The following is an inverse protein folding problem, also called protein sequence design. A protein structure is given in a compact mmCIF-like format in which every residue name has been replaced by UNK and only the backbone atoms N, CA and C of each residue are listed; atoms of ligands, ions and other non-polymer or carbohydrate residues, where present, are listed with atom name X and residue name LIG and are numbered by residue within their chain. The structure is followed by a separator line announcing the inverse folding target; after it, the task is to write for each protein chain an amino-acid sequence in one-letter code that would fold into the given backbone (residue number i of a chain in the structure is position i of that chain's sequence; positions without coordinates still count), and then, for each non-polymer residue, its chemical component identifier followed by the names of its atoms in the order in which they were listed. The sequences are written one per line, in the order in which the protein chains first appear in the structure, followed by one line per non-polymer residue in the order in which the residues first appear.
data_IF_661177730542
#
_entry.id   IF_661177730542
#
_cell.length_a   1.000
_cell.length_b   1.000
_cell.length_c   1.000
_cell.angle_alpha   90.00
_cell.angle_beta   90.00
_cell.angle_gamma   90.00
#
_symmetry.space_group_name_H-M   'P 1'
#
loop_
_entity.id
_entity.type
_entity.pdbx_description
1 polymer ?
#
# COMPACT_ATOMS: atom_id res chain seq x y z
N UNK A 1 -70.27 -53.10 42.76
CA UNK A 1 -69.60 -53.18 43.07
C UNK A 1 -68.60 -51.55 43.02
N UNK A 2 -67.93 -50.81 44.32
CA UNK A 2 -67.21 -49.99 44.22
C UNK A 2 -67.38 -48.55 43.65
N UNK A 3 -67.91 -47.56 45.29
CA UNK A 3 -67.72 -45.91 45.22
C UNK A 3 -67.65 -45.03 44.85
N UNK A 4 -68.15 -44.24 45.15
CA UNK A 4 -66.95 -43.04 45.52
C UNK A 4 -67.07 -42.02 46.42
N UNK A 5 -66.04 -41.72 47.42
CA UNK A 5 -66.34 -40.51 48.10
C UNK A 5 -64.88 -39.44 47.61
N UNK A 6 -65.77 -38.42 48.36
CA UNK A 6 -65.34 -37.61 48.05
C UNK A 6 -63.73 -36.72 48.18
N UNK A 7 -63.34 -36.12 47.70
CA UNK A 7 -62.28 -35.10 48.22
C UNK A 7 -62.11 -33.76 48.15
N UNK A 8 -61.75 -33.10 49.11
CA UNK A 8 -61.50 -31.59 49.64
C UNK A 8 -60.84 -31.22 48.67
N UNK A 9 -60.54 -30.04 48.56
CA UNK A 9 -59.50 -29.41 47.27
C UNK A 9 -59.07 -28.37 48.49
N UNK A 10 -57.57 -28.03 48.89
CA UNK A 10 -57.28 -26.89 49.96
C UNK A 10 -56.25 -25.91 48.43
N UNK A 11 -56.79 -24.76 47.99
CA UNK A 11 -56.06 -24.06 47.60
C UNK A 11 -55.26 -23.13 48.29
N UNK A 12 -53.53 -23.24 47.67
CA UNK A 12 -53.43 -21.97 49.01
C UNK A 12 -52.33 -21.68 48.04
N UNK A 13 -52.36 -20.15 47.95
CA UNK A 13 -51.23 -19.26 47.33
C UNK A 13 -49.79 -19.24 48.03
N UNK A 14 -49.22 -19.65 46.63
CA UNK A 14 -47.70 -19.37 46.91
C UNK A 14 -47.25 -18.20 45.66
N UNK A 15 -47.11 -17.04 46.99
CA UNK A 15 -46.57 -15.59 45.89
C UNK A 15 -44.80 -16.12 45.42
N UNK A 16 -44.55 -15.74 44.62
CA UNK A 16 -43.30 -15.35 43.56
C UNK A 16 -43.22 -14.03 43.48
N UNK A 17 -42.89 -13.32 44.61
CA UNK A 17 -42.00 -12.35 44.54
C UNK A 17 -40.93 -12.06 43.32
N UNK A 18 -41.27 -12.13 41.95
CA UNK A 18 -40.27 -11.71 41.11
C UNK A 18 -39.51 -10.27 40.98
N UNK A 19 -38.70 -9.76 42.48
CA UNK A 19 -37.84 -8.65 42.23
C UNK A 19 -36.42 -9.29 40.96
N UNK A 20 -36.47 -8.79 40.23
CA UNK A 20 -35.41 -8.33 39.19
C UNK A 20 -34.98 -7.06 39.92
N UNK A 21 -33.49 -7.43 40.20
CA UNK A 21 -33.20 -6.38 40.40
C UNK A 21 -32.22 -5.71 38.64
N UNK A 22 -32.64 -4.40 38.54
CA UNK A 22 -31.95 -3.73 37.76
C UNK A 22 -30.73 -3.75 37.60
N UNK A 23 -30.26 -4.74 36.84
CA UNK A 23 -28.86 -4.76 36.45
C UNK A 23 -28.35 -3.74 35.19
N UNK A 24 -28.45 -2.34 36.08
CA UNK A 24 -27.27 -1.24 35.63
C UNK A 24 -26.33 -1.52 35.40
N UNK A 25 -25.64 -1.89 34.30
CA UNK A 25 -24.52 -2.67 34.22
C UNK A 25 -23.55 -0.87 33.96
N UNK A 26 -22.92 -0.50 35.41
CA UNK A 26 -22.11 0.61 35.15
C UNK A 26 -20.85 0.62 34.27
N UNK A 27 -21.33 0.73 33.04
CA UNK A 27 -20.11 1.25 32.35
C UNK A 27 -19.27 2.41 31.99
N UNK A 28 -17.74 2.32 33.09
CA UNK A 28 -17.16 3.35 34.02
C UNK A 28 -15.97 3.53 32.45
N UNK A 29 -16.37 4.46 31.49
CA UNK A 29 -15.43 4.93 30.51
C UNK A 29 -14.25 6.00 31.42
N UNK A 30 -12.91 5.48 31.34
CA UNK A 30 -12.31 6.01 31.87
C UNK A 30 -11.96 8.03 31.00
N UNK A 31 -12.01 8.98 31.53
CA UNK A 31 -12.17 9.96 30.92
C UNK A 31 -11.01 10.59 31.91
N UNK A 32 -10.65 11.58 30.97
CA UNK A 32 -9.40 12.74 30.97
C UNK A 32 -9.11 13.62 30.26
N UNK A 33 -8.96 14.73 30.86
CA UNK A 33 -8.49 16.22 30.50
C UNK A 33 -6.90 16.14 30.13
N UNK A 34 -6.12 16.01 28.07
CA UNK A 34 -5.33 16.08 27.82
C UNK A 34 -4.22 17.13 27.60
N UNK A 35 -5.22 18.85 28.09
CA UNK A 35 -4.68 20.03 28.29
C UNK A 35 -4.96 20.81 29.36
N UNK A 36 -4.77 21.76 30.21
CA UNK A 36 -5.94 22.90 30.71
C UNK A 36 -6.59 23.28 29.94
N UNK A 37 -7.93 23.55 30.47
CA UNK A 37 -8.90 24.05 29.62
C UNK A 37 -9.32 23.41 28.79
N UNK A 38 -9.18 21.97 28.90
CA UNK A 38 -10.17 21.03 27.91
C UNK A 38 -11.20 20.56 28.47
N UNK A 39 -12.33 19.79 27.72
CA UNK A 39 -13.19 18.70 28.27
C UNK A 39 -12.67 17.53 28.09
N UNK A 40 -12.95 16.67 29.28
CA UNK A 40 -12.47 15.27 29.78
C UNK A 40 -12.86 14.46 28.50
N UNK A 41 -12.11 14.15 27.88
CA UNK A 41 -12.14 13.10 26.84
C UNK A 41 -12.01 11.42 27.30
N UNK A 42 -12.52 10.79 26.49
CA UNK A 42 -12.54 9.09 26.56
C UNK A 42 -10.90 8.73 26.29
N UNK A 43 -10.16 8.10 27.03
CA UNK A 43 -9.08 8.06 26.72
C UNK A 43 -9.28 5.59 26.49
N UNK A 44 -8.95 5.46 25.72
CA UNK A 44 -8.97 4.29 25.17
C UNK A 44 -7.40 3.47 25.59
N UNK A 45 -7.23 2.00 25.30
CA UNK A 45 -6.04 1.64 25.39
C UNK A 45 -4.85 2.19 24.51
N UNK A 46 -3.46 1.96 25.31
CA UNK A 46 -2.66 2.93 24.43
C UNK A 46 -1.69 1.86 23.07
N UNK A 47 -1.43 2.27 22.09
CA UNK A 47 -0.93 2.19 21.12
C UNK A 47 0.27 0.85 21.43
N UNK A 48 -0.30 -0.51 20.47
CA UNK A 48 0.82 -1.27 20.96
C UNK A 48 1.38 -1.76 19.53
N UNK A 49 2.31 -3.07 19.14
CA UNK A 49 2.65 -3.45 18.10
C UNK A 49 1.67 -4.09 17.55
N UNK A 50 1.53 -4.34 16.23
CA UNK A 50 0.34 -5.48 15.79
C UNK A 50 0.64 -6.46 15.47
N UNK A 51 0.69 -7.43 16.36
CA UNK A 51 1.11 -8.79 17.04
C UNK A 51 0.31 -9.94 16.29
N UNK A 52 0.41 -11.25 16.09
CA UNK A 52 -0.45 -11.82 15.47
C UNK A 52 0.14 -13.46 16.16
N UNK A 53 -0.38 -14.11 16.47
CA UNK A 53 0.51 -15.63 16.28
C UNK A 53 1.11 -15.99 15.72
N UNK A 54 1.78 -15.66 14.44
CA UNK A 54 3.17 -15.66 13.76
C UNK A 54 4.13 -15.59 14.58
N UNK A 55 4.01 -14.54 15.46
CA UNK A 55 5.48 -14.23 15.73
C UNK A 55 6.34 -14.58 16.72
N UNK A 56 6.27 -15.93 17.47
CA UNK A 56 6.61 -17.10 17.59
C UNK A 56 7.60 -17.64 16.42
N UNK A 57 7.09 -17.91 15.42
CA UNK A 57 7.32 -18.81 14.24
C UNK A 57 8.20 -17.67 13.58
N UNK A 58 7.91 -16.66 13.46
CA UNK A 58 9.20 -15.52 12.75
C UNK A 58 10.17 -15.76 13.44
N UNK A 59 10.10 -15.34 14.80
CA UNK A 59 11.30 -15.35 15.71
C UNK A 59 12.41 -16.57 15.84
N UNK A 60 11.62 -18.14 15.40
CA UNK A 60 12.57 -19.00 15.16
C UNK A 60 13.26 -19.12 14.19
N UNK A 61 12.30 -18.47 13.25
CA UNK A 61 12.70 -18.86 11.06
C UNK A 61 13.64 -17.71 11.08
N UNK A 62 13.53 -16.61 11.48
CA UNK A 62 14.89 -15.77 11.41
C UNK A 62 16.01 -16.17 12.33
N UNK A 63 16.27 -17.09 13.09
CA UNK A 63 16.92 -17.38 13.83
C UNK A 63 18.09 -18.55 13.07
N UNK A 64 16.63 -19.17 12.57
CA UNK A 64 17.49 -20.45 11.66
C UNK A 64 18.36 -19.88 10.19
N UNK A 65 16.92 -18.48 9.93
CA UNK A 65 18.00 -18.10 8.30
C UNK A 65 19.49 -17.78 8.92
N UNK A 66 19.15 -17.19 10.17
CA UNK A 66 20.61 -16.34 10.51
C UNK A 66 22.08 -17.10 10.64
N UNK A 67 21.20 -18.36 11.19
CA UNK A 67 22.37 -19.66 11.43
C UNK A 67 22.81 -20.21 9.65
N UNK A 68 22.16 -20.42 9.08
CA UNK A 68 22.54 -20.66 7.80
C UNK A 68 23.11 -20.06 6.65
N UNK A 69 22.85 -18.77 6.37
CA UNK A 69 22.97 -17.64 5.34
C UNK A 69 23.64 -16.30 6.42
N UNK A 70 24.77 -16.29 5.42
CA UNK A 70 25.71 -15.52 5.76
C UNK A 70 25.36 -13.75 4.76
N UNK A 71 24.45 -14.12 4.07
CA UNK A 71 24.16 -12.88 3.49
C UNK A 71 22.65 -13.13 3.21
N UNK A 72 22.73 -11.82 3.58
CA UNK A 72 21.05 -11.62 3.51
C UNK A 72 20.61 -11.72 1.80
N UNK A 73 19.10 -12.52 2.20
CA UNK A 73 18.66 -12.48 1.01
C UNK A 73 17.79 -11.18 0.27
N UNK A 74 17.94 -10.44 -0.55
CA UNK A 74 17.22 -9.41 -0.89
C UNK A 74 15.62 -9.57 -1.23
N UNK A 75 14.62 -9.41 -1.28
CA UNK A 75 13.25 -9.35 -0.91
C UNK A 75 12.51 -8.01 -1.79
N UNK A 76 11.99 -7.72 -2.75
CA UNK A 76 11.27 -6.58 -2.96
C UNK A 76 9.34 -7.20 -2.57
N UNK A 77 8.62 -6.66 -2.33
CA UNK A 77 6.92 -6.37 -2.55
C UNK A 77 6.50 -5.66 -3.54
N UNK A 78 6.10 -6.56 -4.44
CA UNK A 78 4.96 -5.45 -5.56
C UNK A 78 3.26 -5.56 -5.10
N UNK A 79 2.33 -5.39 -6.04
CA UNK A 79 0.43 -5.18 -5.80
C UNK A 79 0.64 -6.99 -4.69
N UNK A 80 -0.08 -6.69 -3.59
CA UNK A 80 -0.79 -7.46 -3.12
C UNK A 80 -2.45 -7.20 -2.53
N UNK A 81 -2.80 -7.47 -3.74
CA UNK A 81 -4.62 -7.10 -4.01
C UNK A 81 -5.52 -7.43 -3.18
N UNK A 82 -6.40 -6.94 -3.30
CA UNK A 82 -8.00 -7.67 -2.63
C UNK A 82 -8.44 -7.81 -4.57
N UNK A 83 -8.32 -9.29 -4.67
CA UNK A 83 -9.46 -9.75 -5.84
C UNK A 83 -11.10 -10.68 -5.71
N UNK A 84 -11.29 -10.07 -4.25
CA UNK A 84 -12.76 -10.68 -4.05
C UNK A 84 -13.20 -9.85 -4.58
N UNK A 85 -13.46 -8.54 -4.98
CA UNK A 85 -14.35 -8.14 -5.18
C UNK A 85 -15.43 -7.38 -4.41
N UNK A 86 -15.37 -7.93 -3.29
CA UNK A 86 -16.88 -7.53 -2.23
C UNK A 86 -16.24 -6.26 -2.04
N UNK A 87 -17.37 -5.92 -2.10
CA UNK A 87 -17.69 -4.21 -1.55
C UNK A 87 -19.27 -4.00 -1.14
N UNK A 88 -19.31 -3.20 0.17
CA UNK A 88 -20.60 -3.01 0.98
C UNK A 88 -20.90 -1.01 0.30
N UNK A 89 -21.85 -0.45 -0.19
CA UNK A 89 -22.27 0.69 0.02
C UNK A 89 -22.27 1.48 1.08
N UNK A 90 -22.08 0.95 2.16
CA UNK A 90 -21.91 1.79 3.28
C UNK A 90 -20.53 1.77 4.42
N UNK A 91 -20.32 0.37 3.99
CA UNK A 91 -18.55 0.43 4.65
C UNK A 91 -17.47 0.41 3.52
N UNK A 92 -17.27 0.62 1.97
CA UNK A 92 -16.28 0.23 1.57
C UNK A 92 -16.12 -1.25 0.96
N UNK A 93 -14.98 -1.29 0.56
CA UNK A 93 -14.51 -2.67 0.39
C UNK A 93 -14.16 -3.28 1.76
N UNK A 94 -14.77 -4.61 1.66
CA UNK A 94 -14.78 -5.35 2.98
C UNK A 94 -13.39 -6.34 3.03
N UNK A 95 -12.46 -6.38 2.42
CA UNK A 95 -11.06 -6.59 2.66
C UNK A 95 -10.06 -5.62 2.52
N UNK A 96 -9.22 -5.60 3.14
CA UNK A 96 -7.77 -4.96 3.37
C UNK A 96 -7.15 -4.24 2.29
N UNK A 97 -7.30 -3.12 1.30
CA UNK A 97 -5.94 -2.51 0.22
C UNK A 97 -4.71 -2.87 0.89
N UNK A 98 -4.37 -2.85 2.33
CA UNK A 98 -2.84 -2.89 2.65
C UNK A 98 -2.31 -4.31 2.48
N UNK A 99 -2.92 -5.15 1.90
CA UNK A 99 -2.01 -6.51 1.57
C UNK A 99 -0.53 -6.10 1.36
N UNK A 100 -0.18 -5.78 0.42
CA UNK A 100 1.55 -5.13 -0.05
C UNK A 100 1.98 -4.70 1.27
N UNK A 101 1.57 -4.15 1.78
CA UNK A 101 2.46 -3.69 3.54
C UNK A 101 2.34 -4.22 4.94
N UNK A 102 1.71 -5.24 4.45
CA UNK A 102 0.94 -6.77 5.79
C UNK A 102 2.64 -7.42 5.01
N UNK A 103 2.80 -8.08 3.89
CA UNK A 103 3.51 -9.12 3.47
C UNK A 103 5.02 -7.69 3.64
N UNK A 104 5.10 -6.72 3.35
CA UNK A 104 6.28 -6.17 3.94
C UNK A 104 6.36 -5.80 4.92
N UNK A 105 5.55 -5.66 6.30
CA UNK A 105 5.67 -5.29 7.27
C UNK A 105 6.05 -7.12 8.09
N UNK A 106 5.63 -8.28 7.17
CA UNK A 106 6.06 -9.82 7.75
C UNK A 106 7.52 -9.89 7.22
N UNK A 107 7.94 -9.08 6.26
CA UNK A 107 9.21 -9.39 6.03
C UNK A 107 10.19 -8.79 6.56
N UNK A 108 9.79 -7.26 7.48
CA UNK A 108 10.47 -6.72 8.22
C UNK A 108 10.68 -7.34 9.65
N UNK A 109 10.16 -8.70 9.93
CA UNK A 109 10.05 -9.34 11.06
C UNK A 109 11.18 -10.39 10.93
N UNK A 110 11.94 -10.49 9.51
CA UNK A 110 13.05 -11.60 9.33
C UNK A 110 14.18 -10.57 9.07
N UNK A 111 14.23 -9.23 9.58
CA UNK A 111 15.03 -8.37 9.46
C UNK A 111 16.58 -8.71 9.68
N UNK A 112 17.31 -8.81 8.88
CA UNK A 112 18.75 -9.45 9.39
C UNK A 112 19.65 -10.23 8.23
N UNK A 113 18.37 -11.56 7.99
CA UNK A 113 18.80 -12.69 7.28
C UNK A 113 17.99 -12.25 5.76
N UNK A 114 17.16 -11.59 6.06
CA UNK A 114 16.24 -10.86 4.90
C UNK A 114 16.50 -9.30 4.88
N UNK A 115 16.13 -8.94 3.46
CA UNK A 115 16.62 -7.23 2.96
C UNK A 115 15.14 -6.83 2.13
N UNK A 116 14.60 -6.16 3.18
CA UNK A 116 13.24 -6.03 2.11
C UNK A 116 13.68 -4.46 1.29
N UNK A 117 13.64 -5.16 -0.19
CA UNK A 117 13.89 -3.48 -0.92
C UNK A 117 12.79 -3.25 -2.09
N UNK A 118 12.61 -1.80 -1.31
CA UNK A 118 11.44 -0.60 -1.42
C UNK A 118 11.20 -1.01 -3.79
N UNK A 119 10.39 -1.35 -3.69
CA UNK A 119 9.44 -1.32 -5.06
C UNK A 119 8.02 -1.44 -5.11
N UNK A 120 7.45 -1.12 -4.44
CA UNK A 120 6.01 -1.17 -4.09
C UNK A 120 5.61 0.37 -4.56
N UNK A 121 5.89 1.34 -4.24
CA UNK A 121 6.37 2.76 -3.76
C UNK A 121 7.21 3.24 -4.38
N UNK A 122 8.24 3.51 -5.57
CA UNK A 122 8.99 3.94 -6.28
C UNK A 122 9.02 5.46 -6.98
N UNK A 123 8.17 5.89 -6.52
CA UNK A 123 7.46 7.15 -6.71
C UNK A 123 8.53 8.34 -6.14
N UNK A 124 8.36 8.38 -4.67
CA UNK A 124 9.81 8.74 -3.63
C UNK A 124 11.12 8.70 -4.47
N UNK A 125 11.96 7.73 -4.74
CA UNK A 125 12.67 7.31 -5.21
C UNK A 125 13.42 7.20 -6.38
N UNK A 126 12.17 7.62 -7.32
CA UNK A 126 11.94 7.72 -9.25
C UNK A 126 12.19 9.45 -8.89
N UNK A 127 11.49 10.20 -7.79
CA UNK A 127 11.94 11.72 -7.79
C UNK A 127 13.78 12.09 -7.30
N UNK A 128 13.80 11.57 -6.30
CA UNK A 128 15.08 11.87 -6.02
C UNK A 128 16.11 11.46 -6.79
N UNK A 129 15.80 10.09 -7.65
CA UNK A 129 17.10 10.09 -8.75
C UNK A 129 16.62 11.08 -9.99
N UNK A 130 15.56 11.61 -10.28
CA UNK A 130 15.12 12.51 -11.10
C UNK A 130 16.03 14.01 -10.62
N UNK A 131 16.10 14.62 -8.96
CA UNK A 131 16.68 15.61 -8.99
C UNK A 131 17.97 15.47 -8.72
N UNK A 132 18.36 14.11 -8.86
CA UNK A 132 19.96 13.91 -8.85
C UNK A 132 20.40 13.58 -10.32
N UNK A 133 19.90 13.19 -11.13
CA UNK A 133 20.01 13.73 -12.40
C UNK A 133 20.32 15.21 -12.99
N UNK A 134 18.89 15.73 -13.13
CA UNK A 134 18.87 17.11 -12.89
C UNK A 134 20.24 18.46 -12.46
N UNK A 135 21.45 17.15 -11.55
CA UNK A 135 22.18 18.25 -10.32
C UNK A 135 21.50 18.98 -9.70
N UNK A 136 20.52 18.89 -9.00
CA UNK A 136 19.13 19.61 -7.27
C UNK A 136 19.75 19.03 -6.42
N UNK A 137 20.01 17.96 -6.04
CA UNK A 137 20.62 17.46 -4.67
C UNK A 137 21.74 17.74 -4.72
N UNK A 138 22.22 17.99 -3.31
CA UNK A 138 23.46 18.36 -2.77
C UNK A 138 23.21 18.13 -1.08
N UNK A 139 24.59 17.65 -0.90
CA UNK A 139 24.90 17.57 0.99
C UNK A 139 25.28 18.31 1.61
N UNK A 140 25.60 19.41 1.13
CA UNK A 140 26.39 20.65 1.39
C UNK A 140 28.05 20.67 0.99
N UNK A 141 28.19 19.30 0.26
CA UNK A 141 29.55 19.38 0.60
C UNK A 141 30.16 19.48 -1.01
N UNK A 142 31.65 19.62 -1.19
CA UNK A 142 31.35 19.54 -2.63
C UNK A 142 32.28 17.77 -3.10
N UNK A 143 31.93 17.79 -3.99
CA UNK A 143 32.39 15.84 -4.42
C UNK A 143 32.98 15.83 -5.63
N UNK A 144 34.08 15.21 -5.77
CA UNK A 144 35.00 14.80 -6.65
C UNK A 144 33.83 13.77 -8.02
N UNK A 145 34.47 14.41 -9.20
CA UNK A 145 33.96 13.60 -10.38
C UNK A 145 34.33 13.60 -11.46
N UNK A 146 34.98 12.24 -12.22
CA UNK A 146 35.60 11.94 -13.14
C UNK A 146 34.67 13.26 -14.24
N UNK A 147 35.64 13.85 -15.10
CA UNK A 147 35.24 14.33 -16.21
C UNK A 147 36.12 14.26 -17.10
N UNK A 148 35.42 14.98 -19.01
CA UNK A 148 36.39 14.80 -19.92
C UNK A 148 37.83 15.31 -19.87
N UNK A 149 37.43 16.52 -19.12
CA UNK A 149 38.63 17.56 -18.84
C UNK A 149 39.49 16.98 -17.68
N UNK A 150 39.17 16.24 -16.93
CA UNK A 150 39.44 15.76 -15.27
C UNK A 150 38.98 15.62 -14.52
N UNK A 151 39.44 15.66 -13.34
CA UNK A 151 38.42 15.34 -11.99
C UNK A 151 38.08 17.12 -11.72
N UNK A 152 36.98 16.89 -11.83
CA UNK A 152 36.04 18.15 -11.55
C UNK A 152 35.64 18.16 -9.76
N UNK A 153 35.26 19.15 -9.08
CA UNK A 153 34.95 19.74 -7.82
C UNK A 153 33.53 20.04 -8.50
N UNK A 154 32.22 19.34 -7.60
CA UNK A 154 30.44 19.81 -8.06
C UNK A 154 30.14 19.89 -6.68
N UNK A 155 29.26 20.94 -6.79
CA UNK A 155 28.44 20.78 -5.60
C UNK A 155 27.04 20.08 -5.30
N UNK A 156 26.85 19.07 -6.21
CA UNK A 156 25.67 18.46 -6.14
C UNK A 156 26.35 16.70 -6.22
N UNK A 157 25.14 15.91 -5.37
CA UNK A 157 25.16 14.79 -5.22
C UNK A 157 25.72 13.98 -6.72
N UNK A 158 26.81 12.90 -6.87
CA UNK A 158 27.23 12.49 -7.81
C UNK A 158 26.17 10.85 -8.04
N UNK A 159 25.97 10.51 -9.50
CA UNK A 159 24.91 9.58 -9.49
C UNK A 159 25.67 8.40 -10.03
N UNK A 160 26.14 7.41 -9.40
CA UNK A 160 27.25 6.11 -9.91
C UNK A 160 25.85 5.10 -10.51
N UNK A 161 26.18 4.22 -11.70
CA UNK A 161 25.80 3.12 -11.83
C UNK A 161 25.85 2.03 -10.97
N UNK A 162 24.61 1.15 -10.82
CA UNK A 162 24.76 -0.14 -9.71
C UNK A 162 24.66 0.73 -8.29
N UNK A 163 24.26 1.64 -8.22
CA UNK A 163 23.67 2.30 -6.59
C UNK A 163 22.55 1.84 -5.79
N UNK A 164 21.64 1.58 -6.84
CA UNK A 164 20.40 0.81 -6.62
C UNK A 164 20.48 -0.37 -6.53
N UNK A 165 20.35 -0.94 -5.21
CA UNK A 165 20.38 -2.81 -4.50
C UNK A 165 19.20 -3.53 -5.44
N UNK A 166 20.17 -4.38 -6.63
CA UNK A 166 19.28 -5.53 -7.16
C UNK A 166 18.30 -6.36 -5.74
N UNK A 167 16.84 -6.60 -6.08
CA UNK A 167 16.09 -7.64 -5.43
C UNK A 167 16.78 -8.96 -6.20
N UNK A 168 16.61 -9.76 -5.00
CA UNK A 168 16.66 -11.10 -5.71
C UNK A 168 15.49 -12.03 -6.15
N UNK A 169 14.57 -11.65 -5.55
CA UNK A 169 13.06 -12.20 -5.63
C UNK A 169 12.27 -10.70 -5.38
N UNK A 170 11.06 -11.13 -5.90
CA UNK A 170 10.24 -10.27 -5.09
C UNK A 170 8.97 -11.03 -5.28
N UNK A 171 7.88 -10.35 -4.31
CA UNK A 171 6.32 -11.45 -3.72
C UNK A 171 5.52 -10.31 -4.44
N UNK A 172 4.45 -11.23 -4.99
CA UNK A 172 2.91 -10.65 -5.39
C UNK A 172 2.03 -12.01 -5.33
N UNK A 173 1.15 -11.26 -5.63
CA UNK A 173 -0.01 -11.56 -5.52
C UNK A 173 -1.61 -11.37 -4.86
N UNK A 174 -2.46 -11.56 -4.15
CA UNK A 174 -3.80 -11.21 -3.34
C UNK A 174 -4.64 -11.98 -2.61
N UNK A 175 -5.45 -11.48 -2.24
CA UNK A 175 -6.71 -11.36 -1.46
C UNK A 175 -7.75 -12.14 -2.06
N UNK A 176 -7.83 -13.49 -2.75
CA UNK A 176 -8.40 -14.07 -3.95
C UNK A 176 -10.12 -14.67 -3.57
N UNK A 177 -10.20 -15.30 -2.11
CA UNK A 177 -11.48 -15.18 -1.80
C UNK A 177 -12.18 -14.99 -0.64
N UNK A 178 -13.07 -14.31 -0.77
CA UNK A 178 -13.67 -13.98 0.25
C UNK A 178 -15.74 -14.68 0.71
N UNK A 179 -15.37 -15.53 1.59
CA UNK A 179 -16.39 -16.21 1.43
C UNK A 179 -17.81 -16.08 2.92
N UNK A 180 -18.45 -15.88 2.73
CA UNK A 180 -19.03 -15.49 3.87
C UNK A 180 -20.19 -16.28 4.07
N UNK A 181 -20.43 -16.71 5.53
CA UNK A 181 -21.65 -17.78 5.58
C UNK A 181 -21.77 -19.43 5.15
N UNK A 182 -20.05 -19.75 5.43
CA UNK A 182 -19.81 -21.34 5.10
C UNK A 182 -20.98 -22.43 5.73
N UNK A 183 -21.06 -21.87 7.04
CA UNK A 183 -22.29 -23.01 7.95
C UNK A 183 -22.62 -21.56 8.94
N UNK A 184 -23.86 -21.60 8.68
CA UNK A 184 -24.30 -20.54 10.12
C UNK A 184 -25.65 -21.72 10.73
N UNK A 185 -25.28 -21.91 11.66
CA UNK A 185 -26.15 -22.90 12.70
C UNK A 185 -26.85 -21.67 13.85
N UNK A 186 -27.78 -22.18 14.28
CA UNK A 186 -28.72 -21.30 15.54
C UNK A 186 -30.03 -22.28 16.14
N UNK A 187 -30.39 -22.01 17.34
CA UNK A 187 -31.25 -22.51 18.13
C UNK A 187 -31.82 -21.34 18.69
N UNK A 188 -33.19 -21.58 18.05
CA UNK A 188 -34.36 -20.32 19.16
C UNK A 188 -35.51 -20.80 19.27
N UNK A 189 -35.71 -20.28 20.78
CA UNK A 189 -36.87 -20.79 21.54
C UNK A 189 -37.77 -19.25 21.68
N UNK A 190 -39.26 -19.23 21.48
CA UNK A 190 -39.90 -18.29 21.64
C UNK A 190 -40.80 -18.58 22.50
N UNK A 191 -41.72 -18.11 23.03
CA UNK A 191 -42.34 -17.78 23.87
C UNK A 191 -43.37 -16.69 23.80
N UNK A 192 -44.26 -16.11 23.44
CA UNK A 192 -45.26 -14.91 23.58
C UNK A 192 -44.07 -13.92 22.36
N UNK A 193 -43.77 -14.33 21.78
CA UNK A 193 -42.18 -13.43 21.16
C UNK A 193 -40.84 -13.12 21.48
N UNK A 194 -40.94 -13.61 23.06
CA UNK A 194 -39.86 -13.43 23.93
C UNK A 194 -38.93 -14.47 23.87
N UNK A 195 -37.33 -14.65 23.97
CA UNK A 195 -36.54 -15.91 24.14
C UNK A 195 -35.34 -15.76 23.72
N UNK A 196 -34.73 -17.03 24.01
CA UNK A 196 -32.99 -16.72 23.95
C UNK A 196 -33.27 -17.36 22.20
N UNK A 197 -31.69 -16.47 21.57
CA UNK A 197 -31.37 -17.32 20.57
C UNK A 197 -29.92 -17.23 20.49
N UNK A 198 -29.26 -18.58 20.28
CA UNK A 198 -27.97 -18.73 19.56
C UNK A 198 -27.69 -18.69 18.30
N UNK A 199 -26.47 -18.01 17.46
CA UNK A 199 -26.22 -18.44 16.29
C UNK A 199 -24.99 -18.29 15.68
N UNK A 200 -24.29 -19.07 15.06
CA UNK A 200 -22.95 -18.85 14.85
C UNK A 200 -22.90 -18.71 13.54
N UNK A 201 -21.35 -18.00 13.28
CA UNK A 201 -21.49 -17.53 11.74
C UNK A 201 -20.12 -17.85 11.13
N UNK A 202 -19.76 -18.62 10.04
CA UNK A 202 -19.00 -18.88 9.72
C UNK A 202 -18.60 -18.35 8.52
N UNK A 203 -17.07 -17.99 8.46
CA UNK A 203 -16.55 -16.95 7.03
C UNK A 203 -15.35 -17.60 6.81
N UNK A 204 -14.66 -17.17 5.52
CA UNK A 204 -13.36 -17.64 4.99
C UNK A 204 -13.10 -16.88 3.92
N UNK A 205 -11.21 -17.23 4.06
CA UNK A 205 -10.52 -15.70 3.43
C UNK A 205 -9.49 -16.81 2.51
N UNK A 206 -9.40 -16.66 1.70
CA UNK A 206 -8.10 -17.25 0.92
C UNK A 206 -6.99 -16.63 0.44
N UNK A 207 -5.94 -15.74 0.44
CA UNK A 207 -4.89 -15.74 -0.26
C UNK A 207 -4.11 -16.92 -1.08
N UNK A 208 -3.80 -16.10 -2.72
CA UNK A 208 -2.83 -16.43 -3.43
C UNK A 208 -1.82 -15.31 -3.51
N UNK A 209 -0.38 -16.27 -2.95
CA UNK A 209 0.95 -15.28 -3.33
C UNK A 209 1.87 -16.62 -4.21
N UNK A 210 3.00 -15.54 -4.53
CA UNK A 210 4.22 -16.35 -5.30
C UNK A 210 5.34 -15.66 -5.27
N UNK A 211 6.33 -16.19 -5.25
CA UNK A 211 7.34 -15.49 -4.88
C UNK A 211 8.55 -16.02 -6.65
N UNK A 212 9.02 -14.52 -7.11
CA UNK A 212 9.32 -14.79 -8.52
C UNK A 212 11.35 -14.38 -8.56
N UNK A 213 12.25 -14.74 -8.91
CA UNK A 213 13.24 -14.30 -9.45
C UNK A 213 13.29 -13.24 -10.42
N UNK A 214 13.77 -12.28 -9.56
CA UNK A 214 13.77 -11.15 -10.28
C UNK A 214 14.54 -11.05 -11.89
N UNK A 215 15.95 -12.13 -12.29
CA UNK A 215 16.36 -11.93 -13.25
C UNK A 215 15.47 -12.60 -14.19
N UNK A 216 14.68 -14.45 -13.88
CA UNK A 216 14.61 -14.70 -15.20
C UNK A 216 13.10 -14.47 -14.96
N UNK A 217 12.28 -14.31 -14.21
CA UNK A 217 10.91 -13.65 -13.78
C UNK A 217 10.44 -15.18 -13.75
N UNK A 218 10.97 -16.17 -13.60
CA UNK A 218 10.68 -18.02 -13.13
C UNK A 218 9.91 -17.71 -12.21
N UNK A 219 8.95 -18.28 -11.66
CA UNK A 219 7.63 -18.31 -10.34
C UNK A 219 8.92 -19.42 -9.50
N UNK A 220 9.33 -19.32 -8.57
CA UNK A 220 10.40 -19.82 -7.84
C UNK A 220 9.24 -20.82 -6.98
N UNK A 221 7.79 -19.84 -6.27
CA UNK A 221 7.03 -21.08 -5.26
C UNK A 221 5.88 -20.25 -5.34
N UNK A 222 4.45 -21.08 -5.68
CA UNK A 222 3.68 -20.80 -5.26
C UNK A 222 3.18 -20.91 -3.80
N UNK A 223 1.74 -20.80 -3.42
CA UNK A 223 1.20 -20.34 -1.78
C UNK A 223 -0.37 -20.35 -2.41
N UNK A 224 -0.93 -21.28 -1.89
CA UNK A 224 -2.65 -20.81 -1.49
C UNK A 224 -2.86 -21.20 -0.22
N UNK A 225 -3.06 -20.69 0.29
CA UNK A 225 -3.95 -19.96 2.27
C UNK A 225 -5.15 -19.99 2.25
N UNK A 226 -6.00 -20.77 3.08
CA UNK A 226 -7.01 -20.36 3.72
C UNK A 226 -7.59 -20.62 5.03
N UNK A 227 -8.18 -19.46 5.67
CA UNK A 227 -8.78 -19.43 6.99
C UNK A 227 -9.65 -18.99 7.27
N UNK A 228 -10.71 -20.12 8.28
CA UNK A 228 -11.98 -20.01 8.50
C UNK A 228 -11.97 -18.97 9.84
N UNK A 229 -12.60 -18.21 9.68
CA UNK A 229 -12.82 -17.38 11.01
C UNK A 229 -14.69 -17.70 11.72
N UNK A 230 -14.48 -18.04 12.98
CA UNK A 230 -16.05 -18.60 13.28
C UNK A 230 -16.29 -17.38 14.48
N UNK A 231 -17.53 -17.10 14.43
CA UNK A 231 -18.21 -16.12 15.68
C UNK A 231 -19.59 -16.67 16.05
N UNK A 232 -19.72 -15.88 17.05
CA UNK A 232 -21.37 -16.85 17.99
C UNK A 232 -21.97 -15.46 17.64
N UNK A 233 -22.94 -15.19 18.25
CA UNK A 233 -24.13 -14.33 18.70
C UNK A 233 -24.63 -15.02 19.77
N UNK A 234 -25.39 -14.91 20.77
CA UNK A 234 -25.82 -15.21 22.17
C UNK A 234 -27.21 -13.46 22.21
N UNK A 235 -28.10 -13.92 22.13
CA UNK A 235 -29.30 -12.58 22.82
C UNK A 235 -30.36 -13.46 23.27
N UNK A 236 -30.83 -12.58 23.60
CA UNK A 236 -32.02 -12.18 24.15
C UNK A 236 -33.47 -11.37 23.61
N UNK A 237 -34.17 -11.91 22.87
CA UNK A 237 -35.05 -10.73 22.12
C UNK A 237 -36.59 -10.14 23.06
N UNK A 238 -36.71 -9.37 23.31
CA UNK A 238 -38.30 -9.12 23.81
C UNK A 238 -38.87 -7.86 22.78
N UNK A 239 -40.24 -8.48 22.68
CA UNK A 239 -41.09 -7.66 21.92
C UNK A 239 -42.29 -6.83 23.03
N UNK A 240 -42.24 -5.79 23.01
CA UNK A 240 -43.64 -5.26 23.72
C UNK A 240 -44.28 -4.06 22.75
N UNK A 241 -45.77 -4.37 22.86
CA UNK A 241 -46.51 -3.53 22.66
C UNK A 241 -46.86 -2.32 23.95
N UNK A 242 -46.44 -1.18 23.51
CA UNK A 242 -47.62 0.15 24.73
C UNK A 242 -48.44 0.80 23.54
N UNK A 243 -49.64 0.41 23.89
CA UNK A 243 -50.77 0.88 22.58
C UNK A 243 -50.46 0.54 20.89
N UNK A 244 -49.85 1.37 19.93
CA UNK A 244 -49.97 1.62 18.73
C UNK A 244 -48.50 0.92 18.73
N UNK A 245 -47.32 1.02 19.35
CA UNK A 245 -46.34 1.32 18.91
C UNK A 245 -45.31 -0.26 19.65
N UNK A 246 -44.48 -0.50 18.39
CA UNK A 246 -43.33 -1.76 18.89
C UNK A 246 -42.21 -1.38 19.60
N UNK A 247 -42.23 -1.35 20.51
CA UNK A 247 -40.93 -1.83 21.50
C UNK A 247 -40.03 -2.85 21.27
N UNK A 248 -38.79 -2.58 20.63
CA UNK A 248 -37.63 -3.85 20.34
C UNK A 248 -36.69 -3.55 21.33
N UNK A 249 -36.57 -5.24 22.73
CA UNK A 249 -35.49 -4.69 23.30
C UNK A 249 -34.60 -6.01 22.86
N UNK A 250 -33.21 -5.54 22.54
CA UNK A 250 -32.06 -6.58 22.58
C UNK A 250 -31.42 -6.51 23.66
N UNK A 251 -31.08 -7.89 24.56
CA UNK A 251 -29.63 -8.24 25.00
C UNK A 251 -29.24 -9.26 24.77
N UNK A 252 -28.07 -8.97 24.37
CA UNK A 252 -26.99 -10.01 23.86
C UNK A 252 -25.72 -9.83 23.73
N UNK A 253 -24.80 -11.08 23.67
CA UNK A 253 -22.94 -10.89 23.81
C UNK A 253 -22.58 -11.63 22.16
N UNK A 254 -21.59 -10.56 20.84
CA UNK A 254 -21.44 -11.22 19.95
C UNK A 254 -19.93 -11.09 20.31
N UNK A 255 -19.26 -12.20 19.88
CA UNK A 255 -18.09 -12.45 19.41
C UNK A 255 -17.74 -13.05 18.20
N UNK A 256 -16.48 -12.41 17.55
CA UNK A 256 -16.13 -12.73 16.29
C UNK A 256 -14.30 -12.57 15.94
N UNK A 257 -13.52 -13.86 16.02
CA UNK A 257 -11.98 -13.40 15.34
C UNK A 257 -12.23 -12.20 14.18
N UNK A 258 -11.67 -11.00 14.46
CA UNK A 258 -11.23 -10.05 13.69
C UNK A 258 -10.61 -10.25 12.37
N UNK A 259 -11.68 -10.72 11.19
CA UNK A 259 -10.97 -10.24 10.06
C UNK A 259 -9.78 -9.96 9.23
N UNK A 260 -9.55 -8.59 9.36
CA UNK A 260 -7.86 -8.13 8.96
C UNK A 260 -6.85 -8.85 9.79
N UNK A 261 -7.52 -9.17 11.23
CA UNK A 261 -5.71 -9.83 11.96
C UNK A 261 -5.76 -11.45 11.59
N UNK A 262 -6.92 -12.13 10.79
CA UNK A 262 -6.70 -13.62 10.76
C UNK A 262 -6.20 -13.23 8.80
N UNK A 263 -6.65 -12.23 8.35
CA UNK A 263 -5.82 -12.40 6.56
C UNK A 263 -4.08 -11.67 7.36
N UNK A 264 -3.73 -11.12 8.11
CA UNK A 264 -2.89 -10.30 8.35
C UNK A 264 -1.93 -11.97 8.51
N UNK A 265 -2.33 -12.48 9.83
CA UNK A 265 -1.89 -13.89 10.10
C UNK A 265 -1.57 -14.82 8.88
N UNK A 266 -2.68 -15.11 7.90
CA UNK A 266 -2.60 -15.88 6.52
C UNK A 266 -1.39 -15.31 5.74
N UNK A 267 -1.09 -13.88 5.41
CA UNK A 267 -0.31 -13.27 5.26
C UNK A 267 0.83 -13.30 5.09
N UNK A 268 1.30 -13.82 6.42
CA UNK A 268 2.61 -13.75 7.10
C UNK A 268 2.92 -15.24 7.75
N UNK A 269 1.90 -16.21 7.55
CA UNK A 269 2.63 -17.34 7.15
C UNK A 269 3.01 -17.79 5.50
N UNK A 270 1.82 -17.09 4.84
CA UNK A 270 2.77 -17.38 3.16
C UNK A 270 3.77 -16.74 2.97
N UNK A 271 4.26 -15.70 3.49
CA UNK A 271 5.12 -15.07 3.79
C UNK A 271 6.57 -15.69 4.15
N UNK A 272 6.09 -16.50 4.88
CA UNK A 272 7.11 -17.49 5.41
C UNK A 272 7.52 -18.72 4.54
N UNK A 273 6.56 -19.45 4.23
CA UNK A 273 6.66 -20.22 3.57
C UNK A 273 7.08 -19.87 1.61
N UNK A 274 7.27 -18.85 1.43
CA UNK A 274 7.62 -18.31 -0.17
C UNK A 274 9.46 -18.29 0.33
N UNK A 275 9.10 -17.44 1.55
CA UNK A 275 10.76 -17.12 2.08
C UNK A 275 11.40 -18.34 2.50
N UNK A 276 10.84 -19.44 2.95
CA UNK A 276 11.46 -20.48 3.35
C UNK A 276 11.92 -21.70 1.71
N UNK A 277 10.80 -21.47 0.51
CA UNK A 277 11.43 -21.94 -0.65
C UNK A 277 12.57 -21.44 -1.31
N UNK A 278 12.92 -20.06 -1.31
CA UNK A 278 14.01 -19.19 -1.93
C UNK A 278 15.43 -19.15 -0.82
N UNK A 279 15.01 -19.29 0.27
CA UNK A 279 16.19 -19.47 1.47
C UNK A 279 16.69 -21.06 1.55
N UNK A 280 16.14 -21.95 0.83
CA UNK A 280 15.93 -23.16 1.15
C UNK A 280 16.31 -23.41 2.56
N UNK A 281 15.46 -23.11 3.34
CA UNK A 281 15.05 -23.63 5.18
C UNK A 281 13.84 -23.63 5.16
N UNK A 282 13.33 -24.94 5.33
CA UNK A 282 11.78 -25.18 5.65
C UNK A 282 11.09 -24.68 6.94
N UNK A 283 10.20 -24.13 6.90
CA UNK A 283 9.64 -23.16 7.87
C UNK A 283 8.62 -23.89 8.89
N UNK A 284 8.48 -25.29 8.43
CA UNK A 284 7.29 -26.17 8.80
C UNK A 284 7.38 -25.77 10.62
N UNK A 285 8.94 -26.19 10.59
CA UNK A 285 8.98 -26.63 12.32
C UNK A 285 8.74 -25.04 13.14
N UNK A 286 9.11 -24.13 12.29
CA UNK A 286 8.60 -22.72 13.42
C UNK A 286 7.28 -22.57 12.68
N UNK A 287 6.62 -22.89 12.20
CA UNK A 287 5.30 -22.49 12.05
C UNK A 287 4.60 -23.23 13.34
N UNK A 288 4.55 -24.32 13.77
CA UNK A 288 4.17 -24.95 14.79
C UNK A 288 4.30 -24.13 16.10
N UNK A 289 5.27 -23.53 15.97
CA UNK A 289 4.98 -22.19 17.55
C UNK A 289 4.12 -21.85 17.29
N UNK A 290 3.22 -21.17 16.25
CA UNK A 290 2.26 -20.25 16.24
C UNK A 290 1.55 -20.22 17.67
N UNK A 291 1.41 -19.39 18.65
CA UNK A 291 1.01 -19.00 19.80
C UNK A 291 0.43 -17.65 20.02
N UNK A 292 -0.60 -17.25 20.45
CA UNK A 292 -0.87 -15.98 21.32
C UNK A 292 -0.33 -15.71 22.26
N UNK A 293 0.96 -16.39 22.82
CA UNK A 293 1.49 -16.25 24.44
C UNK A 293 2.29 -14.41 23.73
N UNK A 294 1.51 -13.49 25.04
CA UNK A 294 2.31 -12.46 24.15
C UNK A 294 3.78 -11.82 25.44
N UNK A 295 3.97 -12.94 25.71
CA UNK A 295 5.43 -12.93 26.57
C UNK A 295 6.93 -13.05 25.68
N UNK A 296 6.83 -13.39 24.35
CA UNK A 296 7.45 -13.31 23.46
C UNK A 296 8.37 -11.51 22.91
N UNK A 297 9.45 -11.80 23.79
CA UNK A 297 9.93 -10.13 23.33
C UNK A 297 10.46 -10.44 21.49
N UNK A 298 9.60 -9.23 20.65
CA UNK A 298 10.47 -8.53 20.19
C UNK A 298 12.02 -8.52 19.77
N UNK A 299 12.53 -9.40 18.73
CA UNK A 299 14.46 -8.64 18.95
C UNK A 299 14.17 -6.74 18.71
N UNK A 300 15.38 -6.32 19.17
CA UNK A 300 15.20 -4.91 19.46
C UNK A 300 15.48 -4.38 18.25
N UNK A 301 14.68 -3.26 18.00
CA UNK A 301 14.82 -1.93 16.89
C UNK A 301 16.30 -2.06 16.45
N UNK A 302 17.01 -2.83 15.42
CA UNK A 302 18.39 -2.62 15.12
C UNK A 302 18.29 -1.69 14.34
N UNK A 303 18.42 -0.39 14.47
CA UNK A 303 18.96 0.66 13.48
C UNK A 303 19.61 -0.38 12.35
N UNK A 304 18.86 0.45 11.70
CA UNK A 304 18.94 0.05 9.92
C UNK A 304 20.44 0.82 9.10
N UNK A 305 21.44 0.15 9.73
CA UNK A 305 23.03 0.00 9.44
C UNK A 305 22.73 0.71 7.93
N UNK A 306 23.67 2.32 8.02
CA UNK A 306 23.28 3.26 6.83
C UNK A 306 24.23 2.11 5.82
N UNK A 307 23.27 1.94 4.85
CA UNK A 307 24.14 1.43 3.81
C UNK A 307 25.44 2.60 3.42
N UNK A 308 26.91 1.71 3.41
CA UNK A 308 27.42 2.82 3.27
C UNK A 308 27.13 3.17 1.73
N UNK A 309 27.30 4.87 1.76
CA UNK A 309 27.98 5.34 0.50
C UNK A 309 28.62 4.19 -0.26
N UNK A 310 28.08 3.31 -1.45
CA UNK A 310 28.89 2.52 -2.36
C UNK A 310 29.71 3.05 -1.99
N UNK A 311 30.76 2.13 -1.50
CA UNK A 311 32.37 2.85 -1.46
C UNK A 311 32.66 3.62 -1.97
N UNK A 312 33.15 4.46 -1.85
CA UNK A 312 33.96 5.26 -2.78
C UNK A 312 35.32 4.32 -3.76
N UNK A 313 35.54 3.25 -2.44
CA UNK A 313 36.66 2.42 -3.34
C UNK A 313 36.45 0.98 -4.43
N UNK A 314 35.25 1.26 -4.77
CA UNK A 314 35.03 0.09 -5.62
C UNK A 314 34.98 1.16 -7.12
N UNK A 315 34.06 1.87 -7.28
CA UNK A 315 33.64 3.25 -8.55
C UNK A 315 35.54 3.28 -8.86
N UNK A 316 36.28 2.21 -9.28
CA UNK A 316 37.00 2.61 -9.96
C UNK A 316 37.46 4.51 -10.51
N UNK A 317 38.57 4.97 -10.17
CA UNK A 317 38.98 5.85 -10.46
C UNK A 317 38.65 6.96 -12.00
N UNK A 318 38.54 5.82 -12.55
CA UNK A 318 37.83 6.35 -14.50
C UNK A 318 35.95 6.22 -13.93
N UNK A 319 35.44 5.79 -13.40
CA UNK A 319 34.05 5.70 -13.29
C UNK A 319 33.01 6.83 -13.02
N UNK A 320 32.82 7.66 -14.17
CA UNK A 320 32.19 8.91 -14.77
C UNK A 320 30.75 8.52 -13.72
N UNK A 321 30.41 9.26 -13.49
CA UNK A 321 29.12 9.33 -13.00
C UNK A 321 27.61 10.05 -14.08
N UNK A 322 27.04 8.85 -13.76
CA UNK A 322 25.96 9.15 -15.31
C UNK A 322 25.53 10.61 -14.91
N UNK A 323 25.13 11.72 -14.24
CA UNK A 323 24.80 12.53 -14.14
C UNK A 323 25.93 13.70 -14.55
N UNK A 324 27.26 13.29 -15.40
CA UNK A 324 27.99 14.14 -15.32
C UNK A 324 28.09 13.98 -16.98
N UNK A 325 27.95 12.92 -17.67
CA UNK A 325 27.59 13.04 -19.54
C UNK A 325 26.86 14.24 -19.44
N UNK A 326 27.64 15.22 -20.64
CA UNK A 326 26.43 16.03 -21.80
C UNK A 326 24.68 15.34 -21.75
N UNK A 327 24.27 15.83 -20.61
CA UNK A 327 22.73 15.89 -21.31
C UNK A 327 22.61 16.33 -22.67
N UNK A 328 22.78 15.39 -23.79
CA UNK A 328 22.48 15.38 -25.01
C UNK A 328 22.26 17.06 -25.30
N UNK A 329 23.30 18.30 -25.89
CA UNK A 329 22.40 19.13 -26.40
C UNK A 329 21.13 18.73 -27.19
N UNK A 330 20.08 19.34 -27.20
CA UNK A 330 18.64 18.77 -28.16
C UNK A 330 19.26 19.50 -29.83
N UNK A 331 20.55 19.53 -29.97
CA UNK A 331 21.07 19.94 -31.47
C UNK A 331 21.49 18.61 -32.62
N UNK A 332 20.67 17.62 -32.29
CA UNK A 332 20.48 16.28 -33.32
C UNK A 332 19.13 16.59 -33.88
N UNK A 333 18.37 16.68 -34.22
CA UNK A 333 17.23 15.80 -35.27
C UNK A 333 16.02 16.13 -34.01
N UNK A 334 15.86 16.41 -33.36
CA UNK A 334 14.47 16.19 -32.87
C UNK A 334 14.55 17.31 -31.60
N UNK A 335 14.59 17.97 -31.63
CA UNK A 335 14.69 19.02 -30.50
C UNK A 335 14.15 18.79 -28.86
N UNK A 336 13.95 19.51 -28.45
CA UNK A 336 14.00 19.65 -26.78
C UNK A 336 12.56 18.65 -26.39
N UNK A 337 12.64 18.26 -25.18
CA UNK A 337 11.33 17.50 -25.16
C UNK A 337 10.70 17.84 -23.50
N UNK A 338 9.32 17.72 -23.51
CA UNK A 338 8.75 18.55 -22.14
C UNK A 338 7.84 17.58 -22.07
N UNK A 339 8.23 16.88 -20.99
CA UNK A 339 6.90 15.26 -20.62
C UNK A 339 6.04 15.84 -19.35
N UNK A 340 4.33 15.28 -19.73
CA UNK A 340 3.51 16.03 -19.22
C UNK A 340 3.01 14.34 -18.22
N UNK A 341 2.73 15.08 -16.67
CA UNK A 341 2.30 13.28 -16.07
C UNK A 341 1.36 13.19 -16.73
N UNK A 342 0.54 11.32 -16.97
CA UNK A 342 -0.76 11.07 -17.48
C UNK A 342 -1.94 12.31 -16.48
N UNK A 343 -2.86 12.53 -17.20
CA UNK A 343 -4.27 13.29 -17.36
C UNK A 343 -3.90 14.69 -16.37
N UNK A 344 -2.42 15.23 -16.72
CA UNK A 344 -2.14 16.67 -16.07
C UNK A 344 -1.76 17.46 -17.32
N UNK A 345 -2.21 18.56 -17.07
CA UNK A 345 -1.79 19.73 -18.52
C UNK A 345 -0.98 20.92 -17.03
N UNK A 346 -0.36 20.54 -15.78
CA UNK A 346 0.49 21.17 -14.86
C UNK A 346 1.91 21.12 -15.39
N UNK A 347 2.47 22.21 -15.31
CA UNK A 347 4.33 22.49 -15.36
C UNK A 347 4.68 21.99 -13.91
N UNK A 348 5.12 21.40 -14.04
CA UNK A 348 5.84 20.86 -12.49
C UNK A 348 7.11 21.80 -12.88
N UNK A 349 8.32 21.92 -11.08
CA UNK A 349 9.46 22.42 -11.49
C UNK A 349 10.32 22.34 -12.08
N UNK A 350 10.83 20.90 -12.86
CA UNK A 350 11.67 20.61 -13.66
C UNK A 350 10.98 21.03 -15.11
N UNK A 351 10.02 21.40 -15.41
CA UNK A 351 9.11 21.47 -16.95
C UNK A 351 9.66 23.03 -16.77
N UNK A 352 9.57 23.40 -16.05
CA UNK A 352 9.54 25.12 -15.57
C UNK A 352 11.01 25.35 -15.74
N UNK A 353 11.90 24.86 -15.67
CA UNK A 353 12.84 25.13 -15.67
C UNK A 353 14.05 25.17 -16.63
N UNK A 354 13.12 23.45 -18.09
CA UNK A 354 13.62 23.30 -19.28
C UNK A 354 13.26 24.59 -19.50
N UNK A 355 11.61 25.20 -19.66
CA UNK A 355 11.55 26.58 -20.58
C UNK A 355 12.16 27.72 -19.86
N UNK A 356 12.75 27.95 -18.80
CA UNK A 356 13.82 28.57 -18.74
C UNK A 356 15.14 28.49 -19.65
N UNK A 357 15.26 27.57 -19.40
CA UNK A 357 16.68 26.86 -20.82
C UNK A 357 16.33 27.46 -22.09
N UNK A 358 15.28 26.99 -22.33
CA UNK A 358 14.33 26.45 -23.77
C UNK A 358 14.42 28.49 -23.97
N UNK A 359 13.61 29.14 -23.05
CA UNK A 359 13.56 30.58 -23.19
C UNK A 359 14.88 31.35 -23.60
N UNK A 360 15.93 30.92 -23.23
CA UNK A 360 17.25 31.92 -23.12
C UNK A 360 18.04 30.95 -24.61
N UNK A 361 18.04 30.04 -24.89
CA UNK A 361 18.66 29.35 -26.13
C UNK A 361 17.30 30.05 -27.23
N UNK A 362 16.28 30.18 -27.27
CA UNK A 362 15.71 30.83 -28.45
C UNK A 362 15.98 32.10 -28.18
N UNK A 363 16.57 32.66 -28.17
CA UNK A 363 17.06 34.32 -27.94
C UNK A 363 18.14 34.55 -29.08
N UNK A 364 18.78 33.00 -29.21
CA UNK A 364 19.98 33.14 -30.24
C UNK A 364 19.88 32.18 -31.40
N UNK A 365 18.82 31.33 -31.54
CA UNK A 365 18.71 30.35 -32.61
C UNK A 365 17.49 29.46 -32.00
N UNK A 366 16.62 29.39 -33.33
CA UNK A 366 15.20 29.08 -33.15
C UNK A 366 15.39 27.42 -32.67
N UNK A 367 14.42 27.21 -31.55
CA UNK A 367 14.85 25.79 -30.90
C UNK A 367 13.28 24.99 -30.81
N UNK A 368 13.37 23.90 -31.28
CA UNK A 368 12.22 22.97 -31.48
C UNK A 368 11.77 22.33 -29.87
N UNK A 369 10.77 22.37 -29.67
CA UNK A 369 10.12 21.85 -28.36
C UNK A 369 8.82 20.79 -28.65
N UNK A 370 9.27 19.75 -28.24
CA UNK A 370 8.30 18.28 -28.79
C UNK A 370 7.63 18.28 -26.94
N UNK A 371 6.35 18.81 -27.11
CA UNK A 371 5.48 18.29 -25.76
C UNK A 371 4.81 16.55 -26.09
N UNK A 372 5.67 15.71 -24.88
CA UNK A 372 4.97 14.14 -24.79
C UNK A 372 4.66 14.33 -23.58
N UNK A 373 3.96 12.66 -23.43
CA UNK A 373 3.36 12.32 -22.48
C UNK A 373 3.53 10.93 -22.24
N UNK A 374 3.59 10.44 -21.20
CA UNK A 374 4.05 8.45 -20.88
C UNK A 374 2.84 7.66 -22.24
N UNK A 375 3.18 6.72 -23.69
CA UNK A 375 2.81 5.79 -23.94
C UNK A 375 1.63 5.35 -23.09
N UNK A 376 1.65 4.93 -21.93
CA UNK A 376 0.52 4.41 -21.09
C UNK A 376 -0.52 5.31 -20.87
N UNK A 377 -0.64 6.91 -21.27
CA UNK A 377 -1.37 7.31 -21.53
C UNK A 377 -2.45 7.81 -22.57
N UNK A 378 -3.49 6.72 -22.20
CA UNK A 378 -4.42 5.87 -23.42
C UNK A 378 -5.62 6.61 -23.24
N UNK A 379 -5.93 7.95 -23.65
CA UNK A 379 -7.35 8.51 -23.46
C UNK A 379 -8.00 8.69 -25.28
N UNK A 380 -9.44 8.94 -24.72
CA UNK A 380 -10.41 9.15 -26.22
C UNK A 380 -9.99 10.56 -26.97
N UNK A 381 -9.55 10.17 -28.60
CA UNK A 381 -9.48 11.40 -29.13
C UNK A 381 -9.48 12.67 -28.76
N UNK A 382 -11.12 12.90 -28.76
CA UNK A 382 -11.96 14.35 -27.88
C UNK A 382 -11.00 14.90 -26.94
N UNK A 383 -10.67 13.66 -25.92
CA UNK A 383 -9.74 13.92 -24.37
C UNK A 383 -8.48 14.12 -24.96
N UNK A 384 -7.92 13.46 -25.50
CA UNK A 384 -6.77 13.88 -26.05
C UNK A 384 -6.47 14.96 -26.09
N UNK A 385 -7.15 15.51 -27.48
CA UNK A 385 -7.08 16.77 -28.26
C UNK A 385 -7.17 18.16 -26.70
N UNK A 386 -8.41 17.79 -26.41
CA UNK A 386 -8.68 18.84 -25.44
C UNK A 386 -7.20 19.17 -24.16
N UNK A 387 -6.61 17.98 -23.76
CA UNK A 387 -5.74 17.78 -22.98
C UNK A 387 -4.72 18.54 -23.63
N UNK A 388 -4.43 18.01 -24.81
CA UNK A 388 -3.80 18.73 -25.69
C UNK A 388 -3.09 20.20 -25.74
N UNK A 389 -4.28 20.93 -26.17
CA UNK A 389 -4.84 22.53 -25.98
C UNK A 389 -4.70 22.97 -24.58
N UNK A 390 -4.85 22.35 -23.73
CA UNK A 390 -4.65 22.76 -22.31
C UNK A 390 -2.75 22.91 -21.99
N UNK A 391 -2.59 22.03 -22.29
CA UNK A 391 -0.87 21.25 -22.18
C UNK A 391 0.13 22.51 -22.96
N UNK A 392 -0.36 22.72 -23.82
CA UNK A 392 -0.05 23.60 -25.41
C UNK A 392 -0.18 25.19 -24.90
N UNK A 393 -1.26 25.29 -24.71
CA UNK A 393 -1.30 26.49 -23.50
C UNK A 393 -0.67 27.29 -22.29
N UNK A 394 -0.34 26.31 -21.24
CA UNK A 394 0.43 26.19 -20.43
C UNK A 394 1.76 26.46 -20.59
N UNK A 395 1.93 25.95 -21.67
CA UNK A 395 3.97 26.48 -22.32
C UNK A 395 3.86 27.23 -23.33
N UNK A 396 3.46 27.72 -23.79
CA UNK A 396 2.96 29.44 -24.78
C UNK A 396 2.48 30.10 -23.03
N UNK A 397 2.30 30.40 -22.22
CA UNK A 397 2.09 31.16 -20.94
C UNK A 397 3.26 31.21 -20.34
N UNK A 398 3.67 30.24 -20.12
CA UNK A 398 5.04 29.85 -19.33
C UNK A 398 6.30 30.41 -20.24
N UNK A 399 6.71 30.32 -21.68
CA UNK A 399 7.50 30.58 -22.20
C UNK A 399 7.19 32.57 -22.46
N UNK A 400 5.85 32.88 -22.71
CA UNK A 400 5.51 34.00 -22.56
C UNK A 400 5.78 34.95 -21.18
N UNK A 401 5.55 34.37 -20.03
CA UNK A 401 6.09 34.95 -18.75
C UNK A 401 7.70 34.83 -18.63
N UNK A 402 8.69 34.15 -19.87
CA UNK A 402 10.06 34.42 -19.79
C UNK A 402 10.87 35.37 -20.70
N UNK A 403 9.55 36.34 -21.51
CA UNK A 403 10.07 36.96 -21.96
C UNK A 403 10.06 36.58 -23.66
N UNK A 404 9.79 35.17 -24.06
CA UNK A 404 8.97 34.77 -25.51
C UNK A 404 8.24 35.41 -25.91
N UNK A 405 8.57 36.24 -27.32
CA UNK A 405 6.95 36.68 -27.93
C UNK A 405 5.78 35.63 -28.27
N UNK A 406 4.52 35.68 -28.02
CA UNK A 406 3.66 34.87 -28.38
C UNK A 406 4.15 35.08 -29.90
N UNK A 407 4.23 35.93 -30.78
CA UNK A 407 4.43 35.59 -31.87
C UNK A 407 5.60 34.91 -32.89
N UNK A 408 6.68 34.44 -31.81
CA UNK A 408 7.61 33.56 -32.06
C UNK A 408 7.42 32.13 -31.48
N UNK A 409 6.36 32.04 -31.15
CA UNK A 409 5.94 30.56 -30.71
C UNK A 409 5.26 29.79 -31.83
N UNK A 410 5.56 29.08 -32.65
CA UNK A 410 5.00 28.27 -33.67
C UNK A 410 4.87 26.89 -33.91
N UNK A 411 3.02 26.13 -33.46
CA UNK A 411 2.99 25.28 -33.83
C UNK A 411 3.51 24.34 -35.48
N UNK A 412 4.19 23.23 -34.88
CA UNK A 412 4.54 23.06 -36.23
C UNK A 412 4.31 21.63 -36.79
N UNK A 413 3.50 20.86 -36.10
CA UNK A 413 2.85 19.41 -35.39
C UNK A 413 1.97 19.55 -34.67
N UNK A 414 0.78 18.92 -35.04
CA UNK A 414 -0.10 17.83 -34.10
C UNK A 414 -1.48 17.06 -34.60
N UNK A 415 -1.23 16.13 -33.83
CA UNK A 415 -2.34 15.22 -34.15
C UNK A 415 -3.60 15.41 -34.59
N UNK A 416 -4.56 15.45 -36.04
CA UNK A 416 -6.36 15.99 -36.02
C UNK A 416 -6.48 15.26 -34.62
N UNK A 417 -8.25 16.14 -34.17
CA UNK A 417 -8.93 15.83 -33.15
C UNK A 417 -9.53 14.63 -33.19
N UNK A 418 -9.67 13.87 -34.09
CA UNK A 418 -10.20 12.87 -34.64
C UNK A 418 -9.31 11.71 -34.70
N UNK A 419 -7.83 11.45 -34.68
CA UNK A 419 -7.09 10.91 -34.69
C UNK A 419 -6.92 9.41 -34.45
N UNK A 420 -7.26 8.52 -34.01
CA UNK A 420 -6.86 7.52 -32.64
C UNK A 420 -5.32 6.89 -32.82
N UNK A 421 -4.78 6.98 -33.44
CA UNK A 421 -2.98 6.85 -33.70
C UNK A 421 -2.94 7.27 -32.27
N UNK A 422 -1.89 6.71 -31.85
CA UNK A 422 -0.99 6.66 -30.80
C UNK A 422 0.50 7.12 -30.99
N UNK A 423 1.26 8.37 -31.51
CA UNK A 423 2.33 8.81 -32.06
C UNK A 423 3.15 8.17 -30.88
N UNK A 424 4.25 7.55 -30.85
CA UNK A 424 4.98 6.54 -30.44
C UNK A 424 6.40 7.64 -30.36
N UNK A 425 7.23 8.08 -29.41
CA UNK A 425 8.17 8.19 -29.52
C UNK A 425 9.51 7.37 -28.48
N UNK A 426 10.66 8.17 -28.27
CA UNK A 426 11.37 7.53 -27.84
C UNK A 426 11.23 7.53 -26.25
N UNK A 427 11.83 6.71 -25.54
CA UNK A 427 12.35 6.13 -24.05
C UNK A 427 10.55 5.96 -23.34
N UNK A 428 9.64 5.49 -23.97
CA UNK A 428 8.39 5.12 -23.78
C UNK A 428 7.16 6.07 -23.78
N UNK A 429 7.34 7.38 -24.45
CA UNK A 429 7.08 8.21 -24.31
C UNK A 429 6.02 8.30 -25.91
N UNK A 430 4.88 9.20 -25.98
CA UNK A 430 4.24 9.62 -27.40
C UNK A 430 3.83 11.44 -27.29
N UNK A 431 4.03 11.26 -28.47
CA UNK A 431 4.34 12.83 -29.22
C UNK A 431 3.04 13.50 -29.03
N UNK A 432 3.00 14.52 -28.65
CA UNK A 432 1.23 14.84 -28.63
C UNK A 432 1.79 16.52 -29.99
N UNK A 433 2.15 16.79 -29.51
CA UNK A 433 2.56 18.47 -30.23
C UNK A 433 4.48 18.80 -30.57
N UNK A 434 4.33 19.69 -31.55
CA UNK A 434 5.87 20.54 -31.78
C UNK A 434 5.50 21.45 -32.03
N UNK A 435 6.35 22.19 -31.15
CA UNK A 435 6.37 23.68 -31.11
C UNK A 435 7.78 24.49 -31.80
N UNK A 436 7.54 25.58 -32.38
CA UNK A 436 9.27 25.82 -32.67
C UNK A 436 9.06 27.02 -32.15
N UNK A 437 9.93 27.58 -31.45
CA UNK A 437 10.32 28.72 -30.32
C UNK A 437 11.77 29.87 -30.82
N UNK A 438 11.57 30.79 -31.32
CA UNK A 438 12.12 31.69 -31.91
C UNK A 438 12.65 31.56 -33.48
N UNK A 439 12.99 32.67 -34.07
CA UNK A 439 13.21 32.73 -35.27
C UNK A 439 12.48 34.61 -35.48
#
# INVERSE_FOLDING_TARGET
MLAPVIGARRVRLLLSALVLPGLSGCVSLRQQRLAPGEEPVLIGAAARDNRTPMDPAFACFSAELSAVRHKPVVIAVGDVRDFTGKYSVSEGTAITQGGALMVSSALGKLAGPVTLAERFDPTIGERELGYTDRRQLGDGSPHNVGGANGPSSVPWLPYYGGSIAASDYYIVGGITELNYNIRSGGAEVRVGQVGPKVRTYTQSVAIDLRIVDTRSLLVARTVSLTKQFTGYEIGLNTFRFFGSDLFDVNIGAKGQEPLQLGIRTTLEEATMRLVGAVAEVDPQGCIAMQSWNPAITLPPIRFAERAGPVTQGLVDAAAQALNTLPQTNPGRGDGAALMFEPGSSDLGGSALAALHRIANAARTAPVELRIVARDIEVLEPAKRDALTDQRIAAVVDALTARGVAKGKIALRWRPAASDPTLHRGEAGAQDLARLRIGG
#
